data_IF_862212518989
#
_entry.id   IF_862212518989
#
_cell.length_a   1.000
_cell.length_b   1.000
_cell.length_c   1.000
_cell.angle_alpha   90.00
_cell.angle_beta   90.00
_cell.angle_gamma   90.00
#
_symmetry.space_group_name_H-M   'P 1'
#
loop_
_entity.id
_entity.type
_entity.pdbx_description
1 polymer ?
#
# COMPACT_ATOMS: atom_id res chain seq x y z
N UNK A 1 4.18 -19.61 -2.00
CA UNK A 1 4.51 -18.22 -1.92
C UNK A 1 3.47 -17.63 -3.48
N UNK A 2 2.56 -16.58 -3.00
CA UNK A 2 1.92 -15.94 -4.04
C UNK A 2 2.32 -14.21 -4.06
N UNK A 3 2.59 -14.32 -5.52
CA UNK A 3 2.53 -13.08 -6.17
C UNK A 3 1.33 -11.98 -6.26
N UNK A 4 1.86 -11.03 -5.09
CA UNK A 4 0.59 -9.64 -5.37
C UNK A 4 1.10 -8.73 -6.13
N UNK A 5 -0.38 -8.18 -6.71
CA UNK A 5 -0.68 -6.65 -7.64
C UNK A 5 -0.27 -5.68 -6.40
N UNK A 6 0.62 -4.40 -6.63
CA UNK A 6 1.00 -3.31 -5.58
C UNK A 6 0.27 -2.60 -5.97
N UNK A 7 -0.93 -2.78 -6.71
CA UNK A 7 -1.88 -1.60 -6.88
C UNK A 7 -3.37 -1.79 -6.01
N UNK A 8 -3.71 -2.96 -6.67
CA UNK A 8 -4.95 -3.28 -5.71
C UNK A 8 -5.00 -5.05 -4.75
N UNK A 9 -3.95 -4.79 -4.52
CA UNK A 9 -3.47 -6.27 -3.43
C UNK A 9 -4.17 -7.47 -3.24
N UNK A 10 -4.48 -8.00 -5.20
CA UNK A 10 -4.78 -9.16 -5.09
C UNK A 10 -3.67 -9.91 -5.66
N UNK A 11 -4.14 -11.40 -4.99
CA UNK A 11 -2.58 -12.54 -4.86
C UNK A 11 -3.10 -13.03 -6.02
N UNK A 12 -2.08 -13.86 -6.75
CA UNK A 12 -1.75 -14.20 -7.90
C UNK A 12 -0.76 -15.84 -7.77
N UNK A 13 -1.11 -17.00 -8.56
CA UNK A 13 0.14 -18.41 -8.03
C UNK A 13 1.03 -17.92 -8.83
N UNK A 14 1.25 -17.05 -10.19
CA UNK A 14 2.42 -17.40 -10.80
C UNK A 14 2.76 -15.77 -10.94
N UNK A 15 3.98 -15.51 -11.65
CA UNK A 15 4.04 -14.13 -11.66
C UNK A 15 3.82 -13.55 -13.14
N UNK A 16 3.21 -14.55 -14.18
CA UNK A 16 2.64 -14.81 -15.55
C UNK A 16 0.77 -14.12 -14.89
N UNK A 17 0.46 -14.50 -14.37
CA UNK A 17 -0.73 -14.20 -13.94
C UNK A 17 -0.65 -12.64 -13.51
N UNK A 18 -0.16 -12.41 -12.84
CA UNK A 18 -0.19 -10.81 -12.21
C UNK A 18 0.47 -10.10 -13.03
N UNK A 19 1.51 -10.21 -14.25
CA UNK A 19 1.55 -9.42 -14.99
C UNK A 19 0.53 -9.19 -16.16
N UNK A 20 -0.23 -10.39 -16.41
CA UNK A 20 -1.34 -10.25 -17.45
C UNK A 20 -2.62 -9.17 -16.72
N UNK A 21 -3.03 -9.64 -14.99
CA UNK A 21 -3.84 -9.11 -14.27
C UNK A 21 -3.09 -7.41 -14.64
N UNK A 22 -2.21 -6.89 -14.87
CA UNK A 22 -1.46 -5.39 -14.48
C UNK A 22 -2.00 -4.99 -15.67
N UNK A 23 -1.94 -5.68 -17.00
CA UNK A 23 -1.87 -5.13 -18.34
C UNK A 23 -3.69 -5.28 -18.59
N UNK A 24 -4.65 -6.25 -17.80
CA UNK A 24 -5.61 -6.14 -17.66
C UNK A 24 -6.46 -4.94 -16.88
N UNK A 25 -6.41 -4.83 -16.24
CA UNK A 25 -6.99 -3.83 -15.20
C UNK A 25 -6.21 -2.43 -15.01
N UNK A 26 -4.83 -2.44 -14.95
CA UNK A 26 -4.14 -1.17 -14.58
C UNK A 26 -4.03 -0.52 -15.93
N UNK A 27 -3.96 -1.13 -17.11
CA UNK A 27 -3.55 -0.33 -18.44
C UNK A 27 -3.86 0.80 -18.57
N UNK A 28 -4.80 1.42 -18.25
CA UNK A 28 -5.20 2.78 -18.45
C UNK A 28 -3.94 3.86 -17.56
N UNK A 29 -3.45 3.26 -16.58
CA UNK A 29 -2.95 4.08 -15.91
C UNK A 29 -1.47 4.41 -16.17
N UNK A 30 -1.10 3.13 -17.59
CA UNK A 30 -0.07 3.44 -18.45
C UNK A 30 0.69 4.75 -18.74
N UNK A 31 1.64 5.10 -18.68
CA UNK A 31 2.01 6.52 -19.30
C UNK A 31 3.05 6.33 -20.31
N UNK A 32 3.12 6.58 -21.18
CA UNK A 32 4.21 7.02 -22.37
C UNK A 32 5.60 7.57 -22.07
N UNK A 33 6.95 6.67 -22.37
CA UNK A 33 7.65 7.42 -21.50
C UNK A 33 7.99 8.78 -22.09
N UNK A 34 7.51 9.54 -22.96
CA UNK A 34 7.53 10.61 -23.29
C UNK A 34 6.75 11.66 -22.26
N UNK A 35 6.03 11.33 -21.52
CA UNK A 35 4.98 11.76 -20.42
C UNK A 35 5.64 11.56 -18.81
N UNK A 36 6.63 10.63 -18.89
CA UNK A 36 6.87 10.23 -17.39
C UNK A 36 8.25 11.32 -17.09
N UNK A 37 9.09 11.64 -17.96
CA UNK A 37 10.28 12.53 -18.14
C UNK A 37 11.10 12.09 -17.30
N UNK A 38 11.92 12.16 -15.61
CA UNK A 38 12.63 11.89 -15.01
C UNK A 38 11.92 10.72 -14.12
N UNK A 39 10.73 10.51 -14.33
CA UNK A 39 9.94 9.95 -13.33
C UNK A 39 10.29 8.20 -13.99
N UNK A 40 9.72 7.26 -12.88
CA UNK A 40 9.94 6.16 -13.39
C UNK A 40 8.28 5.09 -12.84
N UNK A 41 7.88 4.41 -13.79
CA UNK A 41 6.67 3.91 -13.43
C UNK A 41 6.88 2.37 -13.38
N UNK A 42 5.80 1.80 -12.41
CA UNK A 42 5.79 0.17 -12.27
C UNK A 42 4.99 -0.81 -13.48
N UNK A 43 5.89 -1.55 -13.59
CA UNK A 43 5.10 -2.73 -15.02
C UNK A 43 4.16 -3.51 -14.65
N UNK A 44 3.55 -3.78 -13.50
CA UNK A 44 2.51 -4.50 -12.73
C UNK A 44 1.13 -3.50 -12.80
N UNK A 45 1.62 -2.42 -11.47
CA UNK A 45 0.24 -1.38 -11.20
C UNK A 45 0.48 0.07 -12.11
N UNK A 46 1.53 -0.01 -13.11
CA UNK A 46 1.70 1.56 -13.61
C UNK A 46 1.62 2.45 -13.20
N UNK A 47 2.02 2.42 -11.33
CA UNK A 47 2.52 3.81 -10.74
C UNK A 47 3.37 4.40 -11.00
N UNK A 48 3.10 5.87 -11.12
CA UNK A 48 4.49 6.67 -11.21
C UNK A 48 5.05 6.93 -10.01
N UNK A 49 6.66 7.28 -10.15
CA UNK A 49 7.17 7.25 -8.83
C UNK A 49 8.34 8.15 -9.29
N UNK A 50 8.80 9.14 -8.44
CA UNK A 50 9.83 9.86 -8.53
C UNK A 50 11.28 9.70 -8.97
N UNK A 51 11.95 8.19 -8.28
CA UNK A 51 12.85 7.63 -8.12
C UNK A 51 13.40 5.92 -8.01
N UNK A 52 14.32 5.72 -8.92
CA UNK A 52 14.38 4.12 -9.00
C UNK A 52 14.19 3.22 -7.45
N UNK A 53 14.90 4.24 -6.72
CA UNK A 53 15.22 3.46 -5.21
C UNK A 53 13.63 2.99 -4.95
N UNK A 54 12.56 4.09 -5.03
CA UNK A 54 11.15 4.39 -4.82
C UNK A 54 10.40 3.02 -5.54
N UNK A 55 10.95 3.00 -6.61
CA UNK A 55 10.30 1.71 -7.47
C UNK A 55 10.78 0.54 -7.15
N UNK A 56 12.07 0.12 -6.88
CA UNK A 56 12.93 -0.81 -5.97
C UNK A 56 11.92 -1.42 -4.80
N UNK A 57 11.47 -0.21 -4.01
CA UNK A 57 11.00 -0.59 -2.41
C UNK A 57 9.45 -0.68 -3.23
N UNK A 58 8.63 -0.38 -4.34
CA UNK A 58 7.45 -0.57 -4.62
C UNK A 58 7.02 -2.18 -4.87
N UNK A 59 8.64 -2.54 -5.98
CA UNK A 59 7.99 -4.15 -6.35
C UNK A 59 8.82 -4.75 -5.37
N UNK A 60 9.21 -4.56 -4.43
CA UNK A 60 9.31 -5.37 -3.09
C UNK A 60 8.71 -5.28 -1.86
N UNK A 61 7.47 -4.62 -2.37
CA UNK A 61 6.01 -5.08 -1.89
C UNK A 61 5.56 -6.23 -1.37
N UNK A 62 6.10 -7.22 -2.33
CA UNK A 62 6.60 -8.74 -2.31
C UNK A 62 7.09 -9.71 -0.82
N UNK A 63 7.98 -8.40 -0.05
CA UNK A 63 8.36 -8.44 0.90
C UNK A 63 8.05 -8.19 2.68
N UNK A 64 6.67 -6.90 1.99
CA UNK A 64 6.41 -6.29 3.54
C UNK A 64 5.68 -7.51 4.40
N UNK A 65 6.39 -7.99 5.38
CA UNK A 65 5.81 -9.18 6.40
C UNK A 65 5.03 -8.06 7.81
N UNK A 66 5.07 -7.12 7.50
CA UNK A 66 4.32 -6.22 8.48
C UNK A 66 3.38 -5.70 8.08
N UNK A 67 1.87 -6.15 7.98
CA UNK A 67 0.62 -5.88 7.73
C UNK A 67 0.01 -5.01 9.11
N UNK A 68 -0.59 -3.83 9.17
CA UNK A 68 -1.46 -3.52 10.24
C UNK A 68 -2.74 -4.82 10.40
N UNK A 69 -2.70 -5.42 11.62
CA UNK A 69 -4.39 -6.60 11.31
C UNK A 69 -5.34 -5.75 11.72
N UNK A 70 -5.21 -4.39 12.08
CA UNK A 70 -6.34 -3.67 12.31
C UNK A 70 -7.10 -2.93 11.20
N UNK A 71 -6.31 -2.37 10.73
CA UNK A 71 -6.60 -1.35 9.44
C UNK A 71 -5.91 -1.96 8.09
N UNK A 72 -5.25 -3.61 7.81
CA UNK A 72 -4.64 -3.54 6.68
C UNK A 72 -3.64 -2.87 6.12
N UNK A 73 -3.21 -1.95 6.34
CA UNK A 73 -2.40 -1.06 6.03
C UNK A 73 -0.89 -1.93 6.20
N UNK A 74 0.28 -1.80 5.18
CA UNK A 74 1.15 -2.24 4.75
C UNK A 74 2.67 -1.38 5.07
N UNK A 75 3.53 -2.10 5.81
CA UNK A 75 4.77 -1.26 6.37
C UNK A 75 5.78 -1.84 5.92
N UNK A 76 7.08 -0.95 5.66
CA UNK A 76 8.59 -1.52 5.00
C UNK A 76 8.99 -2.22 6.11
N UNK A 77 8.58 -1.62 7.39
CA UNK A 77 9.38 -2.70 8.51
C UNK A 77 8.80 -2.69 9.67
N UNK A 78 9.08 -3.39 10.85
CA UNK A 78 8.37 -3.56 12.14
C UNK A 78 7.87 -2.28 12.68
N UNK A 79 9.06 -1.87 12.80
CA UNK A 79 9.07 -0.61 13.70
C UNK A 79 7.70 0.74 13.07
N UNK A 80 8.23 0.88 11.47
CA UNK A 80 6.93 1.36 11.32
C UNK A 80 5.41 1.07 11.08
N UNK A 81 5.33 -0.04 10.97
CA UNK A 81 4.06 -0.52 11.54
C UNK A 81 3.73 -0.38 13.16
N UNK A 82 4.34 -0.70 14.00
CA UNK A 82 4.55 -0.51 15.89
C UNK A 82 4.07 0.87 15.38
N UNK A 83 4.97 1.69 15.12
CA UNK A 83 4.42 3.43 15.16
C UNK A 83 3.31 3.12 14.82
N UNK A 84 2.93 3.32 13.58
CA UNK A 84 1.35 3.25 12.84
C UNK A 84 0.13 2.78 13.74
N UNK A 85 0.52 1.59 14.70
CA UNK A 85 -0.66 0.89 15.70
C UNK A 85 -0.51 1.67 16.49
N UNK A 86 0.72 2.30 17.03
CA UNK A 86 0.43 2.57 18.70
C UNK A 86 0.03 4.55 18.55
N UNK A 87 0.15 5.26 17.36
CA UNK A 87 -0.19 6.18 17.16
C UNK A 87 -1.41 6.50 16.32
N UNK A 88 -2.47 5.46 15.98
CA UNK A 88 -3.50 5.16 14.89
C UNK A 88 -4.55 4.05 16.10
N UNK A 89 -4.04 3.25 16.14
CA UNK A 89 -4.29 1.76 16.36
C UNK A 89 -4.73 1.61 18.41
N UNK A 90 -3.23 2.16 19.26
CA UNK A 90 -2.81 2.39 19.97
C UNK A 90 -3.58 3.03 21.36
N UNK A 91 -3.37 2.24 22.55
CA UNK A 91 -4.43 3.19 23.67
C UNK A 91 -3.61 4.27 23.79
N UNK A 92 -2.71 5.01 23.57
CA UNK A 92 -2.24 6.39 23.73
C UNK A 92 -2.38 7.12 22.35
N UNK A 93 -3.26 6.49 20.74
CA UNK A 93 -3.13 7.47 19.51
C UNK A 93 -3.62 9.12 20.07
N UNK A 94 -3.04 9.61 19.04
CA UNK A 94 -3.54 11.05 18.96
C UNK A 94 -5.12 11.52 18.64
N UNK A 95 -5.78 11.15 19.66
CA UNK A 95 -7.06 11.56 18.95
C UNK A 95 -7.64 13.30 18.70
N UNK A 96 -7.67 13.97 17.68
CA UNK A 96 -7.68 15.25 17.52
C UNK A 96 -9.60 14.82 16.91
N UNK A 97 -10.23 15.17 18.56
CA UNK A 97 -11.89 14.87 18.76
C UNK A 97 -11.98 13.58 19.37
N UNK A 98 -13.34 13.48 19.39
CA UNK A 98 -14.17 12.02 19.30
C UNK A 98 -14.07 11.03 18.36
N UNK A 99 -12.95 11.10 17.25
CA UNK A 99 -13.12 10.35 16.27
C UNK A 99 -11.62 9.89 16.12
N UNK A 100 -11.72 8.93 15.88
CA UNK A 100 -9.95 7.97 14.93
C UNK A 100 -10.38 7.96 14.20
N UNK A 101 -9.39 9.07 12.94
CA UNK A 101 -9.31 9.30 11.75
C UNK A 101 -8.01 8.25 11.02
N UNK A 102 -8.46 7.50 9.99
CA UNK A 102 -7.13 6.95 9.71
C UNK A 102 -7.08 7.98 7.90
N UNK A 103 -5.98 8.34 8.29
CA UNK A 103 -5.66 9.08 6.64
C UNK A 103 -5.37 8.65 5.41
N UNK A 104 -5.49 7.35 5.62
CA UNK A 104 -5.13 6.23 4.63
C UNK A 104 -6.52 5.78 4.22
N UNK A 105 -7.52 6.02 4.70
CA UNK A 105 -9.32 5.84 4.16
C UNK A 105 -10.09 6.23 4.73
N UNK A 106 -9.78 7.69 5.24
CA UNK A 106 -10.97 8.60 5.42
C UNK A 106 -12.16 8.29 5.77
N UNK A 107 -12.41 7.11 6.49
CA UNK A 107 -13.54 6.43 7.08
C UNK A 107 -13.24 6.80 8.29
N UNK A 108 -14.59 7.35 9.39
CA UNK A 108 -14.46 7.34 11.06
C UNK A 108 -14.53 6.09 11.42
N UNK A 109 -13.90 5.60 12.51
CA UNK A 109 -14.46 4.66 13.07
C UNK A 109 -14.69 4.93 14.78
N UNK A 110 -15.93 4.56 15.29
CA UNK A 110 -16.20 4.40 16.75
C UNK A 110 -15.17 3.96 17.42
N UNK A 111 -14.83 4.51 18.55
CA UNK A 111 -14.41 4.23 20.00
C UNK A 111 -14.30 3.11 20.10
N UNK A 112 -13.27 1.67 20.21
CA UNK A 112 -13.31 0.52 20.61
C UNK A 112 -13.99 0.64 22.31
N UNK A 113 -14.80 1.60 22.81
CA UNK A 113 -15.20 1.50 24.48
C UNK A 113 -17.07 0.91 23.77
N UNK A 114 -17.08 0.47 22.82
CA UNK A 114 -18.72 0.22 22.49
C UNK A 114 -18.43 -1.18 22.72
N UNK A 115 -18.12 -1.88 23.54
CA UNK A 115 -18.42 -3.51 23.93
C UNK A 115 -18.60 -3.59 25.10
#
# INVERSE_FOLDING_TARGET
KAFRCCGCWRSFETQAELYEHGQVEHISKKLPKEKLGSKVQCDICYKTLHRTQQLLLHRSKDKFEYRCKTCGETFINRVRMSTHYRTIHGPNATVCGTTRICCGCAENFPSPEAL
#
